data_IF_297788271157
#
_entry.id   IF_297788271157
#
_cell.length_a   1.000
_cell.length_b   1.000
_cell.length_c   1.000
_cell.angle_alpha   90.00
_cell.angle_beta   90.00
_cell.angle_gamma   90.00
#
_symmetry.space_group_name_H-M   'P 1'
#
loop_
_entity.id
_entity.type
_entity.pdbx_description
1 polymer ?
#
# COMPACT_ATOMS: atom_id res chain seq x y z
N UNK A 1 8.80 22.40 13.61
CA UNK A 1 8.25 22.25 14.59
C UNK A 1 8.23 20.36 15.11
N UNK A 2 9.48 19.74 16.32
CA UNK A 2 9.79 18.44 15.96
C UNK A 2 9.07 17.96 17.39
N UNK A 3 8.08 19.12 17.80
CA UNK A 3 7.52 18.56 19.25
C UNK A 3 6.06 17.53 19.17
N UNK A 4 5.78 17.48 17.46
CA UNK A 4 4.92 16.92 17.10
C UNK A 4 4.77 15.53 16.66
N UNK A 5 6.39 15.26 16.62
CA UNK A 5 6.97 13.90 16.24
C UNK A 5 7.25 13.10 17.12
N UNK A 6 6.81 11.89 17.29
CA UNK A 6 7.31 10.49 18.05
C UNK A 6 8.25 10.25 17.30
N UNK A 7 9.27 10.44 17.89
CA UNK A 7 10.57 9.78 17.47
C UNK A 7 10.56 8.66 17.98
N UNK A 8 10.50 7.43 17.10
CA UNK A 8 10.79 6.10 17.49
C UNK A 8 12.65 5.67 17.54
N UNK A 9 13.23 5.53 18.76
CA UNK A 9 14.27 5.83 19.26
C UNK A 9 14.70 3.82 17.88
N UNK A 10 15.14 3.95 16.91
CA UNK A 10 16.17 3.18 16.35
C UNK A 10 17.63 3.11 16.70
N UNK A 11 17.94 1.80 17.39
CA UNK A 11 19.38 1.76 16.93
C UNK A 11 20.37 2.26 15.60
N UNK A 12 20.24 3.66 15.56
CA UNK A 12 20.45 4.26 14.59
C UNK A 12 22.34 3.60 14.08
N UNK A 13 23.08 3.08 15.18
CA UNK A 13 24.47 2.66 15.29
C UNK A 13 24.43 0.83 14.57
N UNK A 14 23.42 0.18 15.08
CA UNK A 14 23.24 -0.88 14.24
C UNK A 14 23.56 -0.92 12.62
N UNK A 15 23.89 -2.29 11.99
CA UNK A 15 24.68 -2.58 10.40
C UNK A 15 23.42 -3.61 10.04
N UNK A 16 22.39 -3.32 11.36
CA UNK A 16 21.22 -4.47 10.74
C UNK A 16 20.01 -3.72 10.58
N UNK A 17 20.15 -2.20 10.58
CA UNK A 17 19.16 -1.30 10.03
C UNK A 17 19.39 0.21 10.07
N UNK A 18 19.43 0.49 9.25
CA UNK A 18 19.75 1.99 8.48
C UNK A 18 18.15 2.90 7.58
N UNK A 19 18.51 4.55 7.23
CA UNK A 19 18.05 4.70 6.95
C UNK A 19 17.76 4.63 5.27
N UNK A 20 16.46 4.65 4.68
CA UNK A 20 16.17 4.74 3.27
C UNK A 20 16.95 5.94 2.71
N UNK A 21 17.15 5.65 1.57
CA UNK A 21 17.64 6.74 0.18
C UNK A 21 16.74 6.60 -0.83
N UNK A 22 16.88 7.64 -1.72
CA UNK A 22 15.65 7.86 -2.39
C UNK A 22 16.84 8.58 -3.39
N UNK A 23 17.26 7.91 -4.74
CA UNK A 23 17.93 8.54 -5.47
C UNK A 23 17.25 9.22 -6.76
N UNK A 24 16.94 9.93 -7.37
CA UNK A 24 16.31 10.41 -8.59
C UNK A 24 16.73 11.55 -9.61
N UNK A 25 17.43 10.91 -10.86
CA UNK A 25 17.76 11.66 -11.74
C UNK A 25 16.44 12.13 -12.96
N UNK A 26 16.66 13.78 -12.48
CA UNK A 26 15.38 13.89 -13.40
C UNK A 26 16.45 13.89 -15.06
N UNK A 27 15.00 13.49 -15.35
CA UNK A 27 15.07 13.76 -16.98
C UNK A 27 15.30 15.08 -17.73
N UNK A 28 16.04 14.79 -18.93
CA UNK A 28 16.37 15.61 -19.70
C UNK A 28 16.08 15.50 -21.28
N UNK A 29 15.70 16.21 -21.93
CA UNK A 29 15.42 16.44 -23.58
C UNK A 29 14.81 14.69 -23.56
N UNK A 30 15.32 14.28 -24.41
CA UNK A 30 14.64 12.67 -25.11
C UNK A 30 14.17 11.57 -23.70
N UNK A 31 15.75 11.91 -22.61
CA UNK A 31 15.61 11.08 -21.48
C UNK A 31 14.89 11.45 -20.18
N UNK A 32 13.99 10.46 -20.20
CA UNK A 32 13.13 9.88 -18.66
C UNK A 32 13.51 10.11 -17.30
N UNK A 33 13.20 10.40 -16.45
CA UNK A 33 13.44 10.51 -15.17
C UNK A 33 13.69 9.07 -14.85
N UNK A 34 14.84 8.88 -13.92
CA UNK A 34 14.86 7.71 -12.99
C UNK A 34 15.12 7.40 -11.88
N UNK A 35 13.82 7.26 -11.02
CA UNK A 35 14.05 6.98 -9.65
C UNK A 35 14.97 5.85 -9.46
N UNK A 36 15.45 5.35 -8.22
CA UNK A 36 15.79 4.38 -7.77
C UNK A 36 15.93 4.00 -6.18
N UNK A 37 14.80 3.65 -5.62
CA UNK A 37 14.71 3.81 -4.44
C UNK A 37 15.22 2.66 -3.56
N UNK A 38 16.19 2.73 -2.36
CA UNK A 38 16.74 2.16 -1.27
C UNK A 38 16.32 1.75 -0.48
N UNK A 39 15.36 0.52 -0.26
CA UNK A 39 14.55 0.46 0.49
C UNK A 39 14.67 -0.79 1.42
N UNK A 40 15.68 -1.73 1.16
CA UNK A 40 15.99 -2.62 1.81
C UNK A 40 16.85 -2.15 3.12
N UNK A 41 16.56 -3.80 3.88
CA UNK A 41 17.33 -3.32 5.79
C UNK A 41 17.15 -1.82 6.22
N UNK A 42 15.66 -0.83 6.05
CA UNK A 42 15.47 -0.07 6.73
C UNK A 42 15.17 -0.10 8.03
N UNK A 43 14.90 0.73 8.97
CA UNK A 43 14.68 0.68 10.17
C UNK A 43 12.71 0.56 10.15
N UNK A 44 12.03 0.84 9.08
CA UNK A 44 10.62 0.92 8.97
C UNK A 44 10.80 -0.60 8.58
N UNK A 45 11.29 -1.21 7.32
CA UNK A 45 11.13 -2.79 6.96
C UNK A 45 11.57 -3.70 8.02
N UNK A 46 11.90 -3.15 8.92
CA UNK A 46 12.25 -3.76 10.41
C UNK A 46 11.43 -3.87 11.43
N UNK A 47 10.43 -3.11 11.39
CA UNK A 47 9.91 -2.57 12.66
C UNK A 47 8.23 -3.63 13.14
N UNK A 48 8.23 -4.06 14.12
CA UNK A 48 7.04 -5.19 14.20
C UNK A 48 6.14 -4.39 14.52
N UNK A 49 4.77 -5.18 15.15
CA UNK A 49 3.69 -4.45 15.99
C UNK A 49 4.06 -4.07 16.74
N UNK A 50 4.81 -4.42 17.85
CA UNK A 50 4.81 -4.27 18.69
C UNK A 50 5.94 -3.05 19.38
N UNK A 51 6.91 -2.39 18.03
CA UNK A 51 6.92 -0.88 18.05
C UNK A 51 5.74 -0.05 18.26
N UNK A 52 4.74 -0.70 18.07
CA UNK A 52 3.89 0.82 17.99
C UNK A 52 2.68 0.77 19.18
N UNK A 53 2.24 1.76 19.30
CA UNK A 53 1.24 1.94 20.57
C UNK A 53 0.13 2.06 19.65
N UNK A 54 -0.56 1.29 18.85
CA UNK A 54 -2.06 1.19 18.29
C UNK A 54 -3.16 1.71 18.87
N UNK A 55 -2.95 1.23 20.28
CA UNK A 55 -4.18 1.33 21.26
C UNK A 55 -4.46 2.80 21.36
N UNK A 56 -3.02 3.50 22.10
CA UNK A 56 -2.43 4.72 22.25
C UNK A 56 -2.62 5.97 20.80
N UNK A 57 -2.83 5.12 19.58
CA UNK A 57 -2.63 6.30 18.59
C UNK A 57 -4.50 5.83 18.18
N UNK A 58 -5.23 4.86 17.80
CA UNK A 58 -6.46 5.04 17.69
C UNK A 58 -7.68 5.34 18.60
N UNK A 59 -7.03 4.98 19.89
CA UNK A 59 -7.60 4.64 21.24
C UNK A 59 -7.63 6.48 21.55
N UNK A 60 -6.28 6.86 22.34
CA UNK A 60 -6.07 7.54 23.59
C UNK A 60 -6.59 8.64 22.51
N UNK A 61 -5.38 8.93 21.17
CA UNK A 61 -5.36 10.48 20.90
C UNK A 61 -6.79 10.27 19.57
N UNK A 62 -7.46 9.18 19.33
CA UNK A 62 -7.99 9.75 18.57
C UNK A 62 -7.98 9.64 17.08
N UNK A 63 -7.58 9.19 16.73
CA UNK A 63 -7.13 8.66 15.33
C UNK A 63 -8.41 8.65 14.41
N UNK A 64 -8.41 9.64 13.64
CA UNK A 64 -9.99 9.58 12.60
C UNK A 64 -9.84 8.91 11.25
N UNK A 65 -8.66 8.90 11.07
CA UNK A 65 -8.13 8.55 9.63
C UNK A 65 -6.74 8.05 9.27
N UNK A 66 -6.33 6.50 8.86
CA UNK A 66 -5.41 5.41 8.74
C UNK A 66 -5.37 5.74 7.06
N UNK A 67 -4.21 6.32 6.71
CA UNK A 67 -3.76 5.93 5.27
C UNK A 67 -1.85 4.76 5.17
N UNK A 68 -2.34 4.20 4.25
CA UNK A 68 -1.34 3.23 4.49
C UNK A 68 -1.56 2.40 2.90
N UNK A 69 -0.19 1.31 2.61
CA UNK A 69 -0.65 1.05 0.99
C UNK A 69 0.53 -0.40 1.02
N UNK A 70 0.36 -0.49 -0.35
CA UNK A 70 1.48 -2.04 -0.78
C UNK A 70 2.50 -1.94 -0.55
N UNK A 71 3.07 -0.52 -0.99
CA UNK A 71 4.93 -0.05 -0.57
C UNK A 71 5.06 -0.78 0.67
N UNK A 72 4.24 -0.04 1.64
CA UNK A 72 5.01 -0.40 3.06
C UNK A 72 4.37 -2.14 3.19
N UNK A 73 3.48 -2.42 3.00
CA UNK A 73 3.49 -3.81 3.36
C UNK A 73 4.20 -5.16 2.04
N UNK A 74 4.68 -4.41 1.20
CA UNK A 74 5.79 -5.04 0.67
C UNK A 74 7.20 -4.94 0.35
N UNK A 75 7.47 -4.39 2.14
CA UNK A 75 8.45 -4.04 2.39
C UNK A 75 9.39 -5.43 2.87
N UNK A 76 8.69 -6.20 3.89
CA UNK A 76 9.38 -7.09 4.30
C UNK A 76 8.02 -8.23 5.27
N UNK A 77 8.08 -9.23 5.51
CA UNK A 77 6.90 -10.16 6.17
C UNK A 77 6.50 -9.37 7.22
N UNK A 78 7.38 -8.39 7.96
CA UNK A 78 7.32 -7.80 9.20
C UNK A 78 6.10 -6.91 9.15
N UNK A 79 6.22 -6.03 7.84
CA UNK A 79 5.75 -4.60 7.30
C UNK A 79 4.19 -5.53 7.12
N UNK A 80 4.34 -6.19 6.35
CA UNK A 80 3.24 -7.33 6.62
C UNK A 80 1.86 -7.75 7.25
N UNK A 81 2.65 -7.82 8.22
CA UNK A 81 2.40 -7.61 9.46
C UNK A 81 2.10 -6.77 10.35
N UNK A 82 2.60 -5.77 10.37
CA UNK A 82 2.47 -4.26 11.00
C UNK A 82 1.59 -3.88 10.34
N UNK A 83 1.06 -3.89 8.96
CA UNK A 83 0.31 -3.37 8.59
C UNK A 83 -1.32 -3.55 8.97
N UNK A 84 -1.24 -4.60 8.87
CA UNK A 84 -2.57 -6.06 9.14
C UNK A 84 -2.84 -5.37 10.54
N UNK A 85 -1.65 -5.16 11.64
CA UNK A 85 -2.34 -5.36 12.71
C UNK A 85 -2.67 -3.73 13.09
N UNK A 86 -1.99 -2.52 12.15
CA UNK A 86 -2.29 -1.69 12.93
C UNK A 86 -3.85 -0.91 12.03
N UNK A 87 -4.07 -1.54 10.45
CA UNK A 87 -5.45 -1.50 10.31
C UNK A 87 -6.65 -2.03 11.34
N UNK A 88 -6.15 -3.30 11.71
CA UNK A 88 -6.97 -4.18 12.37
C UNK A 88 -7.64 -3.61 13.62
N UNK A 89 -6.34 -2.92 14.59
CA UNK A 89 -6.67 -2.05 15.22
C UNK A 89 -7.61 -0.70 15.23
N UNK A 90 -7.23 0.26 13.84
CA UNK A 90 -7.95 1.12 13.70
C UNK A 90 -9.10 0.92 13.53
N UNK A 91 -9.59 -0.16 13.23
CA UNK A 91 -11.16 -0.59 12.75
C UNK A 91 -11.76 -0.90 14.12
N UNK A 92 -11.05 -1.31 15.18
CA UNK A 92 -11.48 -1.57 16.42
C UNK A 92 -12.15 -0.54 17.29
N UNK A 93 -11.28 0.99 16.75
CA UNK A 93 -11.80 2.16 16.94
C UNK A 93 -12.37 2.99 16.46
N UNK A 94 -13.03 2.51 15.14
CA UNK A 94 -13.85 3.07 14.27
C UNK A 94 -13.06 3.97 13.39
N UNK A 95 -11.95 4.31 13.45
CA UNK A 95 -10.57 5.30 12.75
C UNK A 95 -11.31 4.52 11.28
N UNK A 96 -11.64 5.60 9.81
CA UNK A 96 -11.61 5.39 8.77
C UNK A 96 -10.30 4.64 8.25
N UNK A 97 -10.58 3.85 7.29
CA UNK A 97 -9.05 3.05 6.70
C UNK A 97 -8.65 3.30 5.47
N UNK A 98 -8.07 3.95 4.65
CA UNK A 98 -7.40 4.09 3.30
C UNK A 98 -6.55 3.20 2.92
N UNK A 99 -6.31 2.33 1.93
CA UNK A 99 -5.46 2.06 1.24
C UNK A 99 -5.10 2.31 -0.30
N UNK A 100 -3.76 2.17 -0.48
CA UNK A 100 -3.57 2.17 -2.23
C UNK A 100 -2.28 0.89 -2.06
N UNK A 101 -3.35 0.26 -3.17
CA UNK A 101 -2.91 -1.15 -3.68
C UNK A 101 -1.63 -1.06 -4.11
N UNK A 102 -0.86 0.09 -4.96
CA UNK A 102 0.27 0.15 -5.10
C UNK A 102 1.46 -0.59 -5.45
N UNK A 103 0.79 -1.31 -6.69
CA UNK A 103 1.36 -2.63 -6.58
C UNK A 103 3.05 -2.95 -7.36
N UNK A 104 3.83 -3.50 -6.88
CA UNK A 104 5.27 -3.14 -7.18
C UNK A 104 6.04 -5.10 -7.21
N UNK A 105 5.86 -5.32 -8.43
CA UNK A 105 6.58 -6.78 -8.77
C UNK A 105 7.68 -6.77 -7.83
N UNK A 106 8.45 -5.93 -8.05
CA UNK A 106 10.40 -5.99 -7.83
C UNK A 106 10.09 -6.26 -6.20
N UNK A 107 9.33 -5.17 -5.15
CA UNK A 107 9.12 -5.27 -4.21
C UNK A 107 8.37 -6.92 -3.71
N UNK A 108 7.48 -7.52 -4.03
CA UNK A 108 6.56 -8.55 -3.64
C UNK A 108 7.54 -10.22 -4.10
N UNK A 109 8.13 -9.68 -5.25
CA UNK A 109 9.37 -10.32 -5.48
C UNK A 109 10.16 -11.23 -4.73
N UNK A 110 10.34 -9.98 -4.00
CA UNK A 110 11.77 -10.38 -2.60
C UNK A 110 10.93 -11.15 -1.47
N UNK A 111 9.56 -11.33 -1.33
CA UNK A 111 8.80 -11.77 -0.09
C UNK A 111 7.72 -12.90 -0.33
N UNK A 112 7.55 -13.36 -1.69
CA UNK A 112 6.70 -14.46 -2.13
C UNK A 112 5.81 -14.34 -3.66
N UNK A 113 6.25 -13.16 -4.18
CA UNK A 113 6.01 -12.86 -5.32
C UNK A 113 3.92 -12.40 -5.38
N UNK A 114 3.88 -12.73 -6.67
CA UNK A 114 2.50 -12.52 -6.77
C UNK A 114 0.96 -13.38 -5.88
N UNK A 115 1.69 -14.22 -5.34
CA UNK A 115 0.43 -14.96 -4.82
C UNK A 115 0.62 -14.32 -2.88
N UNK A 116 1.67 -13.79 -2.73
CA UNK A 116 2.20 -13.59 -1.91
C UNK A 116 1.15 -11.95 -1.58
N UNK A 117 1.43 -11.29 -2.40
CA UNK A 117 1.01 -9.56 -2.77
C UNK A 117 -0.70 -10.16 -2.56
N UNK A 118 -0.85 -10.73 -3.24
CA UNK A 118 -2.97 -11.62 -2.88
C UNK A 118 -3.19 -11.81 -1.98
N UNK A 119 -2.31 -13.17 -1.21
CA UNK A 119 -2.67 -13.24 0.11
C UNK A 119 -2.83 -12.01 1.03
N UNK A 120 -1.80 -11.16 1.31
CA UNK A 120 -2.02 -10.03 2.28
C UNK A 120 -2.86 -8.79 1.77
N UNK A 121 -3.03 -8.74 0.06
CA UNK A 121 -3.91 -7.43 0.17
C UNK A 121 -5.65 -7.88 0.54
N UNK A 122 -5.86 -9.21 -0.38
CA UNK A 122 -7.06 -9.81 -0.25
C UNK A 122 -7.27 -9.98 1.88
N UNK A 123 -6.65 -10.23 2.58
CA UNK A 123 -6.37 -9.70 4.09
C UNK A 123 -7.36 -8.65 4.29
N UNK A 124 -5.77 -7.54 3.86
CA UNK A 124 -6.06 -6.14 4.01
C UNK A 124 -7.52 -5.73 3.22
N UNK A 125 -8.26 -6.00 2.77
CA UNK A 125 -9.05 -5.29 1.89
C UNK A 125 -10.51 -5.98 2.70
N UNK A 126 -10.74 -6.79 3.73
CA UNK A 126 -11.73 -6.67 4.55
C UNK A 126 -11.81 -5.76 5.70
N UNK A 127 -11.23 -4.96 5.99
CA UNK A 127 -10.41 -3.94 6.69
C UNK A 127 -10.66 -2.54 5.93
N UNK A 128 -10.76 -2.40 4.55
CA UNK A 128 -10.55 -0.94 4.54
C UNK A 128 -11.79 -0.43 3.92
N UNK A 129 -11.83 1.06 4.08
CA UNK A 129 -13.12 1.19 3.73
C UNK A 129 -13.01 2.36 2.61
N UNK A 130 -11.70 2.77 2.53
CA UNK A 130 -11.37 3.36 0.84
C UNK A 130 -10.11 2.54 0.03
N UNK A 131 -10.70 2.38 -0.91
CA UNK A 131 -9.55 1.13 -1.82
C UNK A 131 -9.44 2.06 -2.96
N UNK A 132 -7.73 2.29 -2.91
CA UNK A 132 -7.19 2.89 -4.32
C UNK A 132 -6.36 2.31 -4.85
N UNK A 133 -6.44 2.30 -6.61
CA UNK A 133 -5.41 1.46 -6.96
C UNK A 133 -5.71 1.80 -8.65
N UNK A 134 -5.05 1.11 -9.31
CA UNK A 134 -5.26 1.10 -11.28
C UNK A 134 -5.44 0.13 -11.20
N UNK A 135 -5.90 -0.80 -12.39
CA UNK A 135 -6.35 -1.64 -13.01
C UNK A 135 -5.25 -2.37 -12.78
N UNK A 136 -4.18 -2.48 -12.73
CA UNK A 136 -3.14 -3.43 -13.09
C UNK A 136 -3.13 -3.74 -11.67
N UNK A 137 -2.91 -2.56 -10.53
CA UNK A 137 -3.19 -2.94 -8.53
C UNK A 137 -4.40 -4.08 -8.67
N UNK A 138 -5.21 -3.37 -9.21
CA UNK A 138 -7.04 -4.13 -8.87
C UNK A 138 -6.53 -5.85 -9.38
N UNK A 139 -5.88 -5.88 -10.02
CA UNK A 139 -5.63 -7.78 -11.26
C UNK A 139 -4.70 -7.90 -10.54
N UNK A 140 -3.18 -7.81 -10.16
CA UNK A 140 -2.17 -7.92 -9.32
C UNK A 140 -2.54 -8.38 -8.12
N UNK A 141 -3.60 -7.65 -6.93
CA UNK A 141 -3.46 -7.62 -5.57
C UNK A 141 -4.75 -7.93 -5.19
N UNK A 142 -5.83 -8.03 -5.86
CA UNK A 142 -7.36 -8.87 -5.61
C UNK A 142 -7.68 -9.55 -6.77
N UNK A 143 -7.29 -9.65 -7.65
CA UNK A 143 -7.28 -10.85 -8.68
C UNK A 143 -8.46 -10.41 -9.41
N UNK A 144 -8.96 -8.99 -9.90
CA UNK A 144 -9.80 -8.75 -10.33
C UNK A 144 -9.58 -8.42 -11.46
N UNK A 145 -10.39 -9.23 -12.76
CA UNK A 145 -9.62 -9.14 -14.44
C UNK A 145 -10.71 -7.76 -14.66
N UNK A 146 -10.29 -7.31 -15.65
CA UNK A 146 -10.94 -6.63 -16.75
C UNK A 146 -11.07 -7.11 -18.22
N UNK A 147 -12.30 -7.19 -18.48
CA UNK A 147 -13.11 -7.45 -19.30
C UNK A 147 -12.57 -6.53 -20.45
N UNK A 148 -11.79 -7.09 -21.71
CA UNK A 148 -11.90 -6.25 -23.09
C UNK A 148 -10.48 -5.16 -23.01
N UNK A 149 -9.65 -5.41 -22.34
CA UNK A 149 -8.16 -4.81 -22.62
C UNK A 149 -7.51 -5.25 -23.66
N UNK A 150 -7.69 -4.83 -24.62
CA UNK A 150 -6.96 -4.59 -25.55
C UNK A 150 -5.25 -3.91 -25.54
N UNK A 151 -4.51 -4.85 -25.86
CA UNK A 151 -2.76 -4.63 -25.40
C UNK A 151 -2.27 -3.09 -26.12
N UNK A 152 -3.07 -2.49 -26.67
CA UNK A 152 -2.80 -1.19 -27.52
C UNK A 152 -3.46 0.06 -26.61
N UNK A 153 -3.78 0.15 -25.22
CA UNK A 153 -4.25 0.95 -24.41
C UNK A 153 -4.90 2.23 -25.26
N UNK A 154 -5.69 2.18 -26.65
CA UNK A 154 -5.73 3.20 -27.08
C UNK A 154 -6.87 4.01 -26.77
N UNK A 155 -7.75 3.55 -26.00
CA UNK A 155 -9.03 3.98 -25.64
C UNK A 155 -9.35 3.52 -24.29
N UNK A 156 -9.92 4.18 -23.42
CA UNK A 156 -10.19 4.68 -21.94
C UNK A 156 -11.16 3.41 -21.74
N UNK A 157 -11.58 2.09 -21.48
CA UNK A 157 -12.23 1.38 -21.47
C UNK A 157 -13.23 1.76 -20.14
N UNK A 158 -13.63 2.98 -20.12
CA UNK A 158 -14.66 3.32 -19.04
C UNK A 158 -15.44 2.06 -18.41
N UNK A 159 -16.23 1.42 -18.90
CA UNK A 159 -17.07 0.55 -18.89
C UNK A 159 -16.13 -1.10 -18.34
N UNK A 160 -15.11 -1.28 -18.63
CA UNK A 160 -14.63 -2.42 -17.95
C UNK A 160 -13.77 -2.15 -16.81
N UNK A 161 -13.66 -0.80 -16.28
CA UNK A 161 -13.13 -0.06 -14.96
C UNK A 161 -14.60 0.08 -14.09
N UNK A 162 -15.79 0.67 -14.77
CA UNK A 162 -16.89 -0.01 -13.73
C UNK A 162 -17.31 -1.45 -13.57
N UNK A 163 -17.12 -2.18 -14.19
CA UNK A 163 -17.63 -3.33 -14.07
C UNK A 163 -16.44 -3.92 -12.97
N UNK A 164 -15.18 -3.51 -13.53
CA UNK A 164 -13.99 -4.15 -11.86
C UNK A 164 -14.84 -3.46 -10.73
N UNK A 165 -14.75 -2.31 -10.33
CA UNK A 165 -15.12 -1.64 -9.40
C UNK A 165 -16.12 -1.83 -9.31
N UNK A 166 -17.67 -2.39 -9.73
CA UNK A 166 -18.82 -2.64 -9.07
C UNK A 166 -18.59 -4.33 -8.77
N UNK A 167 -17.39 -4.93 -9.24
CA UNK A 167 -17.02 -6.59 -8.66
C UNK A 167 -16.62 -6.18 -7.02
N UNK A 168 -15.21 -5.75 -6.98
CA UNK A 168 -14.64 -5.25 -6.35
C UNK A 168 -15.51 -4.92 -4.59
N UNK A 169 -17.00 -3.64 -4.90
CA UNK A 169 -17.41 -3.41 -4.11
C UNK A 169 -18.53 -4.55 -3.80
N UNK A 170 -18.85 -5.31 -4.70
CA UNK A 170 -19.48 -6.95 -3.98
C UNK A 170 -18.74 -7.88 -3.30
N UNK A 171 -17.83 -7.94 -3.92
CA UNK A 171 -16.87 -8.86 -3.25
C UNK A 171 -16.13 -8.33 -1.56
N UNK A 172 -16.22 -6.98 -1.64
CA UNK A 172 -15.98 -6.42 -0.47
C UNK A 172 -16.67 -5.17 0.34
N UNK A 173 -17.91 -5.51 1.19
CA UNK A 173 -19.03 -5.10 1.21
C UNK A 173 -18.77 -3.65 2.15
N UNK A 174 -17.43 -3.95 2.79
CA UNK A 174 -17.12 -2.84 3.68
C UNK A 174 -16.58 -1.63 2.69
N UNK A 175 -16.04 -1.84 1.58
CA UNK A 175 -15.39 -0.73 1.02
C UNK A 175 -16.88 0.23 0.93
N UNK A 176 -16.48 1.61 1.20
CA UNK A 176 -17.46 2.95 1.16
C UNK A 176 -17.01 3.85 0.05
N UNK A 177 -15.77 4.08 -0.46
CA UNK A 177 -15.32 4.22 -1.49
C UNK A 177 -14.15 3.50 -2.26
N UNK A 178 -13.95 3.68 -3.79
CA UNK A 178 -12.91 2.72 -4.52
C UNK A 178 -12.89 3.72 -5.36
N UNK A 179 -11.02 4.33 -5.40
CA UNK A 179 -10.50 5.54 -6.50
C UNK A 179 -9.91 4.46 -7.59
N UNK A 180 -9.70 4.83 -8.65
CA UNK A 180 -9.06 4.19 -9.68
C UNK A 180 -8.36 5.53 -10.29
N UNK A 181 -7.25 5.24 -10.55
CA UNK A 181 -6.22 6.26 -11.58
C UNK A 181 -6.17 5.67 -13.02
N UNK A 182 -6.70 6.57 -13.78
CA UNK A 182 -6.71 6.55 -15.13
C UNK A 182 -5.71 6.71 -15.66
N UNK A 183 -5.06 6.45 -16.77
CA UNK A 183 -4.09 6.88 -17.72
C UNK A 183 -4.34 7.04 -19.38
N UNK A 184 -4.29 7.89 -19.50
CA UNK A 184 -4.29 8.36 -21.00
C UNK A 184 -2.36 8.51 -21.26
N UNK A 185 -2.16 7.42 -22.41
CA UNK A 185 -0.83 7.37 -23.05
C UNK A 185 -0.68 7.56 -24.93
#
# INVERSE_FOLDING_TARGET
DTSLIKWMKTDGISRVCRNGINFTERGFGIRGAVGCSDRANTAISKATPEDFDFDYIFGELGVRWLHTGGIYAALSEQSCKTVLEAIKTAKKYGTIVSYDLNYRPSMWSAIGGLEKAQEVNKEIAKYVDVMIGNEEDFTACLGFEIEGNDENLKELNIDGYKKMINEAVKTYPNFKAVATTLREV
#
